data_IF_647210046909
#
_entry.id   IF_647210046909
#
_cell.length_a   1.000
_cell.length_b   1.000
_cell.length_c   1.000
_cell.angle_alpha   90.00
_cell.angle_beta   90.00
_cell.angle_gamma   90.00
#
_symmetry.space_group_name_H-M   'P 1'
#
loop_
_entity.id
_entity.type
_entity.pdbx_description
1 polymer ?
#
# COMPACT_ATOMS: atom_id res chain seq x y z
N UNK A 1 18.96 -14.91 18.06
CA UNK A 1 17.31 -14.83 17.90
C UNK A 1 17.00 -14.49 16.14
N UNK A 2 16.24 -15.56 15.23
CA UNK A 2 16.21 -15.01 13.99
C UNK A 2 14.69 -13.95 13.69
N UNK A 3 14.84 -13.13 13.47
CA UNK A 3 13.30 -12.22 13.69
C UNK A 3 12.70 -12.35 12.56
N UNK A 4 11.59 -13.04 13.00
CA UNK A 4 10.76 -13.56 11.87
C UNK A 4 10.77 -12.44 10.82
N UNK A 5 10.19 -12.73 9.49
CA UNK A 5 9.87 -11.84 8.11
C UNK A 5 8.92 -11.13 8.76
N UNK A 6 8.78 -9.75 8.92
CA UNK A 6 7.54 -8.75 9.07
C UNK A 6 7.12 -8.57 7.32
N UNK A 7 5.77 -8.57 7.43
CA UNK A 7 5.01 -8.82 6.77
C UNK A 7 5.06 -7.35 5.71
N UNK A 8 4.92 -6.67 4.60
CA UNK A 8 5.27 -5.95 3.87
C UNK A 8 4.01 -5.07 2.97
N UNK A 9 3.60 -4.14 3.87
CA UNK A 9 2.24 -3.15 3.74
C UNK A 9 2.95 -2.32 2.31
N UNK A 10 2.05 -2.17 1.88
CA UNK A 10 1.36 -0.44 1.10
C UNK A 10 0.42 -0.20 1.23
N UNK A 11 0.32 1.61 1.82
CA UNK A 11 -0.94 2.65 1.89
C UNK A 11 -0.60 3.37 1.10
N UNK A 12 -1.41 3.52 0.45
CA UNK A 12 -2.15 4.36 -0.69
C UNK A 12 -3.46 5.43 -0.54
N UNK A 13 -2.73 6.63 0.03
CA UNK A 13 -3.81 7.44 0.62
C UNK A 13 -3.54 9.34 0.65
N UNK A 14 -4.33 9.63 -0.24
CA UNK A 14 -4.00 11.48 -0.20
C UNK A 14 -4.37 11.93 0.48
N UNK A 15 -5.12 11.75 2.05
CA UNK A 15 -5.26 12.46 3.10
C UNK A 15 -4.32 12.10 3.80
N UNK A 16 -3.50 13.27 4.10
CA UNK A 16 -2.17 13.01 4.94
C UNK A 16 -1.92 12.34 6.71
N UNK A 17 -3.85 12.64 7.04
CA UNK A 17 -3.72 12.46 8.69
C UNK A 17 -4.26 11.08 8.40
N UNK A 18 -4.72 10.33 7.82
CA UNK A 18 -5.31 8.97 7.36
C UNK A 18 -4.03 8.15 6.98
N UNK A 19 -3.16 8.87 6.40
CA UNK A 19 -1.69 8.11 5.85
C UNK A 19 -0.81 7.87 7.41
N UNK A 20 -0.79 9.01 7.92
CA UNK A 20 -0.04 9.17 9.35
C UNK A 20 -0.44 7.82 10.23
N UNK A 21 -2.06 8.40 10.20
CA UNK A 21 -2.86 7.15 11.20
C UNK A 21 -2.25 5.78 10.90
N UNK A 22 -2.12 5.46 9.89
CA UNK A 22 -2.51 3.80 8.87
C UNK A 22 -0.24 3.46 9.29
N UNK A 23 0.37 4.24 9.18
CA UNK A 23 1.50 4.39 9.08
C UNK A 23 1.75 4.28 10.95
N UNK A 24 1.55 4.51 11.51
CA UNK A 24 1.10 4.56 12.67
C UNK A 24 0.83 2.70 13.69
N UNK A 25 -0.43 2.87 13.27
CA UNK A 25 -0.80 1.44 13.82
C UNK A 25 -0.09 0.17 13.39
N UNK A 26 -0.01 0.16 11.70
CA UNK A 26 0.30 -0.85 11.41
C UNK A 26 2.41 -1.17 11.81
N UNK A 27 2.35 -0.37 12.06
CA UNK A 27 3.91 -0.24 12.63
C UNK A 27 4.04 -0.76 13.95
N UNK A 28 3.08 -0.20 14.84
CA UNK A 28 3.02 -0.69 15.75
C UNK A 28 2.93 -2.31 16.00
N UNK A 29 2.00 -2.78 15.27
CA UNK A 29 1.58 -4.34 14.97
C UNK A 29 3.29 -4.97 14.21
N UNK A 30 3.87 -4.15 14.06
CA UNK A 30 5.08 -4.99 13.79
C UNK A 30 5.00 -5.34 12.45
N UNK A 31 4.31 -4.46 11.21
CA UNK A 31 4.57 -4.28 9.97
C UNK A 31 5.64 -3.52 9.27
N UNK A 32 6.02 -4.15 8.08
CA UNK A 32 7.09 -2.70 7.39
C UNK A 32 5.96 -2.36 6.67
N UNK A 33 6.17 -1.17 6.59
CA UNK A 33 5.08 -0.23 6.17
C UNK A 33 5.42 0.64 5.25
N UNK A 34 4.98 0.76 3.63
CA UNK A 34 5.31 1.97 3.23
C UNK A 34 4.79 2.46 2.74
N UNK A 35 4.25 3.96 2.58
CA UNK A 35 3.14 5.08 2.44
C UNK A 35 3.67 5.99 1.38
N UNK A 36 2.34 6.32 0.80
CA UNK A 36 2.48 6.97 -0.83
C UNK A 36 1.54 7.73 -0.95
N UNK A 37 0.84 8.77 -1.29
CA UNK A 37 -0.28 9.62 -1.36
C UNK A 37 -1.07 10.08 -2.59
N UNK A 38 -0.12 9.44 -4.09
CA UNK A 38 -0.75 9.55 -5.19
C UNK A 38 -0.73 8.19 -5.78
N UNK A 39 -1.55 8.27 -7.03
CA UNK A 39 -1.69 7.27 -7.60
C UNK A 39 -0.15 6.74 -8.34
N UNK A 40 0.14 7.61 -8.96
CA UNK A 40 2.00 8.00 -9.55
C UNK A 40 2.65 7.25 -8.95
N UNK A 41 2.55 7.89 -7.54
CA UNK A 41 3.57 7.23 -6.37
C UNK A 41 3.09 5.51 -6.09
N UNK A 42 2.31 5.14 -5.56
CA UNK A 42 1.40 3.88 -5.63
C UNK A 42 1.94 2.64 -6.91
N UNK A 43 2.08 3.59 -8.14
CA UNK A 43 1.91 2.54 -9.22
C UNK A 43 3.37 2.23 -9.13
N UNK A 44 4.54 3.41 -8.63
CA UNK A 44 5.75 2.85 -8.98
C UNK A 44 6.48 1.81 -7.79
N UNK A 45 5.90 2.25 -6.90
CA UNK A 45 5.80 1.28 -5.52
C UNK A 45 6.03 -0.34 -6.19
N UNK A 46 4.57 -0.60 -6.53
CA UNK A 46 4.22 -1.86 -6.65
C UNK A 46 5.42 -2.48 -7.31
N UNK A 47 5.66 -1.50 -9.06
CA UNK A 47 6.81 -2.12 -9.47
C UNK A 47 8.03 -2.17 -8.81
N UNK A 48 8.38 -1.33 -7.98
CA UNK A 48 9.54 -1.89 -7.30
C UNK A 48 10.34 -2.94 -6.51
N UNK A 49 9.13 -3.25 -5.41
CA UNK A 49 9.15 -4.09 -4.99
C UNK A 49 7.66 -4.97 -4.95
N UNK A 50 8.12 -6.45 -4.12
CA UNK A 50 6.62 -7.12 -3.84
C UNK A 50 6.42 -6.51 -2.11
N UNK A 51 4.90 -6.80 -2.07
CA UNK A 51 3.73 -6.28 -1.22
C UNK A 51 3.10 -7.23 -0.57
N UNK A 52 2.66 -7.72 0.96
CA UNK A 52 1.77 -9.07 1.14
C UNK A 52 0.56 -8.25 1.50
N UNK A 53 0.76 -6.60 0.98
CA UNK A 53 -0.79 -6.12 1.37
C UNK A 53 -0.15 -4.96 0.65
N UNK A 54 -1.60 -4.52 -0.04
CA UNK A 54 -1.81 -3.40 -0.28
C UNK A 54 -3.03 -2.53 0.10
N UNK A 55 -3.05 -1.31 1.10
CA UNK A 55 -4.02 -0.73 1.33
C UNK A 55 -3.95 0.34 0.74
N UNK A 56 -5.20 0.33 -0.62
CA UNK A 56 -5.26 1.25 -1.63
C UNK A 56 -6.92 2.54 -1.46
N UNK A 57 -6.63 3.10 -1.07
CA UNK A 57 -8.08 4.33 -0.84
C UNK A 57 -8.80 4.57 -2.47
N UNK A 58 -9.92 3.61 -2.31
CA UNK A 58 -10.94 4.28 -3.70
C UNK A 58 -10.95 5.42 -4.33
N UNK A 59 -11.47 6.11 -3.19
CA UNK A 59 -11.21 7.77 -3.39
C UNK A 59 -10.35 8.61 -3.40
N UNK A 60 -8.74 7.50 -4.22
CA UNK A 60 -7.22 8.29 -3.91
C UNK A 60 -7.76 9.30 -5.73
N UNK A 61 -7.37 10.47 -5.18
CA UNK A 61 -7.31 11.54 -6.25
C UNK A 61 -8.40 11.78 -6.96
N UNK A 62 -8.61 11.59 -8.34
CA UNK A 62 -9.71 11.58 -8.91
C UNK A 62 -10.01 10.62 -9.73
N UNK A 63 -10.99 10.42 -10.32
CA UNK A 63 -11.75 9.17 -12.25
C UNK A 63 -11.06 8.05 -11.18
N UNK A 64 -11.31 7.40 -10.36
CA UNK A 64 -11.43 5.97 -10.15
C UNK A 64 -9.86 5.73 -10.09
N UNK A 65 -8.63 6.57 -9.58
CA UNK A 65 -7.24 5.87 -10.04
C UNK A 65 -7.17 4.56 -8.65
N UNK A 66 -7.90 5.11 -7.37
CA UNK A 66 -7.96 3.82 -6.45
C UNK A 66 -8.51 2.71 -6.94
N UNK A 67 -9.24 2.62 -7.69
CA UNK A 67 -9.61 0.80 -8.90
C UNK A 67 -8.89 0.90 -9.87
N UNK A 68 -8.46 1.76 -10.08
CA UNK A 68 -7.06 1.16 -11.20
C UNK A 68 -5.85 0.80 -10.71
N UNK A 69 -5.63 1.85 -9.70
CA UNK A 69 -4.30 0.70 -9.14
C UNK A 69 -4.32 -0.51 -8.04
N UNK A 70 -5.87 -0.31 -7.72
CA UNK A 70 -5.89 -2.10 -7.41
C UNK A 70 -6.51 -2.65 -8.46
N UNK A 71 -6.79 -2.88 -8.94
CA UNK A 71 -6.61 -3.63 -10.73
C UNK A 71 -5.16 -4.08 -10.76
N UNK A 72 -4.54 -2.76 -10.78
CA UNK A 72 -3.00 -3.14 -11.49
C UNK A 72 -1.99 -3.52 -10.26
N UNK A 73 -2.56 -3.87 -9.03
CA UNK A 73 -1.83 -4.82 -8.31
C UNK A 73 -2.30 -5.83 -8.30
N UNK A 74 -3.57 -5.72 -8.77
CA UNK A 74 -4.28 -7.92 -8.39
C UNK A 74 -3.71 -8.86 -9.97
N UNK A 75 -3.11 -7.70 -10.57
CA UNK A 75 -2.73 -8.15 -12.04
C UNK A 75 -0.92 -8.25 -11.90
N UNK A 76 0.02 -8.03 -10.65
CA UNK A 76 0.85 -8.44 -10.71
C UNK A 76 1.56 -9.95 -10.69
N UNK A 77 2.47 -10.14 -11.27
CA UNK A 77 3.54 -11.42 -10.99
C UNK A 77 3.25 -11.93 -9.56
N UNK A 78 3.06 -11.28 -8.46
CA UNK A 78 2.87 -11.74 -7.01
C UNK A 78 2.09 -10.71 -6.37
N UNK A 79 0.92 -10.80 -6.52
CA UNK A 79 -0.45 -10.26 -6.23
C UNK A 79 -0.15 -9.81 -4.67
N UNK A 80 -0.67 -8.61 -4.14
CA UNK A 80 -0.51 -8.55 -3.06
C UNK A 80 -2.00 -8.71 -2.46
N UNK A 81 -2.49 -9.20 -0.95
CA UNK A 81 -3.43 -8.83 -0.88
C UNK A 81 -4.10 -7.46 -0.78
N UNK A 82 -5.24 -7.29 -1.94
CA UNK A 82 -5.65 -5.98 -1.77
C UNK A 82 -7.44 -5.57 -1.13
N UNK A 83 -6.35 -4.32 -0.01
CA UNK A 83 -7.80 -4.04 0.72
C UNK A 83 -8.31 -3.04 0.23
#
# INVERSE_FOLDING_TARGET
MATEPRPVVLVVEDEPSILSTYNLLLTEEGYEVSTCSTYKCGHQKLKERNYDAALIDISLEREDLGLVLAKEAKDLSRPPVVI
#
